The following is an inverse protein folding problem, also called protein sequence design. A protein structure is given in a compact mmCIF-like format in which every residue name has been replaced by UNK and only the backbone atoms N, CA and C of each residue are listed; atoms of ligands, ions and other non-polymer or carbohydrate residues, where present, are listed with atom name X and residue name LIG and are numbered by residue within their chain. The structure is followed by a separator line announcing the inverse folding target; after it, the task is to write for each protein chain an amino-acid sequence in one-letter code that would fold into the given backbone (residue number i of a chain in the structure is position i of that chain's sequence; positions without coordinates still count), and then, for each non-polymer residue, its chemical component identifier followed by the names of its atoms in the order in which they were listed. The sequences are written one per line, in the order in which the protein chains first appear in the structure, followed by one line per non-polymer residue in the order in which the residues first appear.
data_IF_152210306364
#
_entry.id   IF_152210306364
#
_cell.length_a   1.000
_cell.length_b   1.000
_cell.length_c   1.000
_cell.angle_alpha   90.00
_cell.angle_beta   90.00
_cell.angle_gamma   90.00
#
_symmetry.space_group_name_H-M   'P 1'
#
loop_
_entity.id
_entity.type
_entity.pdbx_description
1 polymer ?
#
# COMPACT_ATOMS: atom_id res chain seq x y z
N UNK A 1 -1.78 15.83 -17.91
CA UNK A 1 -0.95 16.09 -16.42
C UNK A 1 -0.66 15.02 -15.48
N UNK A 2 0.16 14.33 -15.22
CA UNK A 2 0.11 12.89 -14.48
C UNK A 2 -0.11 13.02 -12.78
N UNK A 3 0.43 14.47 -12.07
CA UNK A 3 0.02 15.15 -11.17
C UNK A 3 -0.62 14.95 -10.18
N UNK A 4 -2.12 15.06 -10.91
CA UNK A 4 -3.43 14.74 -9.99
C UNK A 4 -3.69 13.43 -9.38
N UNK A 5 -3.25 12.86 -10.42
CA UNK A 5 -3.71 11.54 -10.36
C UNK A 5 -2.39 10.36 -9.18
N UNK A 6 -1.29 10.76 -8.78
CA UNK A 6 -0.60 10.44 -7.74
C UNK A 6 -0.64 11.44 -6.82
N UNK A 7 -0.86 12.50 -6.82
CA UNK A 7 -1.13 13.36 -5.36
C UNK A 7 -2.58 12.94 -4.56
N UNK A 8 -3.83 12.66 -5.49
CA UNK A 8 -5.16 12.29 -5.11
C UNK A 8 -5.24 10.59 -4.72
N UNK A 9 -4.17 10.12 -6.07
CA UNK A 9 -3.24 8.94 -5.78
C UNK A 9 -3.42 8.50 -3.93
N UNK A 10 -2.30 9.31 -3.29
CA UNK A 10 -2.00 9.37 -2.17
C UNK A 10 -3.15 9.50 -0.86
N UNK A 11 -3.61 11.17 -1.25
CA UNK A 11 -4.29 11.53 -0.49
C UNK A 11 -5.70 10.99 0.32
N UNK A 12 -5.60 9.84 0.82
CA UNK A 12 -6.53 9.15 1.63
C UNK A 12 -6.13 8.24 2.96
N UNK A 13 -7.28 7.77 3.63
CA UNK A 13 -7.22 6.71 4.54
C UNK A 13 -5.75 5.75 4.91
N UNK A 14 -6.06 5.00 3.71
CA UNK A 14 -4.33 4.16 3.85
C UNK A 14 -3.35 4.87 4.03
N UNK A 15 -3.05 5.83 3.47
CA UNK A 15 -2.06 6.57 3.00
C UNK A 15 -1.58 7.22 4.95
N UNK A 16 -2.48 7.46 4.99
CA UNK A 16 -2.72 8.12 6.63
C UNK A 16 -2.40 6.98 7.65
N UNK A 17 -2.80 5.77 7.25
CA UNK A 17 -2.70 4.67 8.36
C UNK A 17 -1.03 4.29 8.33
N UNK A 18 -0.47 4.60 7.24
CA UNK A 18 0.74 4.35 6.75
C UNK A 18 1.89 5.32 8.14
N UNK A 19 0.98 6.38 8.08
CA UNK A 19 1.96 7.42 9.04
C UNK A 19 1.68 7.70 10.31
N UNK A 20 0.91 6.31 10.55
CA UNK A 20 0.41 6.22 12.62
C UNK A 20 2.02 5.24 13.06
N UNK A 21 2.29 4.45 12.56
CA UNK A 21 3.36 3.40 12.47
C UNK A 21 4.22 4.08 13.64
N UNK A 22 5.38 4.93 13.33
CA UNK A 22 6.46 5.28 14.50
C UNK A 22 5.63 6.13 15.59
N UNK A 23 4.27 6.48 15.49
CA UNK A 23 4.02 6.58 17.07
C UNK A 23 3.81 5.92 17.46
N UNK A 24 2.74 4.42 17.07
CA UNK A 24 1.86 3.53 17.44
C UNK A 24 3.29 2.39 18.46
N UNK A 25 4.27 2.82 17.34
CA UNK A 25 5.63 1.98 17.87
C UNK A 25 6.85 2.52 19.75
N UNK A 26 6.03 4.33 19.52
CA UNK A 26 6.68 4.68 20.48
C UNK A 26 7.78 5.55 20.33
N UNK A 27 7.99 5.71 18.84
CA UNK A 27 8.25 7.14 18.98
C UNK A 27 7.68 8.46 18.80
N UNK A 28 8.53 9.74 18.88
CA UNK A 28 7.83 11.13 19.31
C UNK A 28 7.36 11.10 18.05
N UNK A 29 6.90 12.52 17.22
CA UNK A 29 6.32 13.58 16.61
C UNK A 29 7.22 13.67 15.80
N UNK A 30 8.68 14.34 16.32
CA UNK A 30 9.81 15.04 15.38
C UNK A 30 9.93 13.54 14.64
N UNK A 31 10.57 12.73 14.94
CA UNK A 31 11.21 11.76 13.97
C UNK A 31 11.09 10.75 13.31
N UNK A 32 9.54 10.64 13.51
CA UNK A 32 8.50 9.62 12.78
C UNK A 32 8.39 10.72 11.87
N UNK A 33 8.01 12.22 11.86
CA UNK A 33 7.99 13.11 11.09
C UNK A 33 8.87 13.00 9.91
N UNK A 34 9.80 13.14 10.34
CA UNK A 34 11.66 13.11 9.52
C UNK A 34 11.71 11.69 8.67
N UNK A 35 11.33 10.06 9.60
CA UNK A 35 11.28 9.36 9.40
C UNK A 35 9.95 9.05 7.77
N UNK A 36 8.71 9.47 7.99
CA UNK A 36 7.86 9.87 6.83
C UNK A 36 8.12 10.09 5.71
N UNK A 37 8.79 11.65 6.21
CA UNK A 37 9.51 12.74 4.62
C UNK A 37 10.57 11.45 3.93
N UNK A 38 11.80 11.28 4.66
CA UNK A 38 12.32 10.55 4.04
C UNK A 38 12.23 9.32 3.77
N UNK A 39 11.27 8.01 4.05
CA UNK A 39 10.70 7.12 3.52
C UNK A 39 9.99 7.75 2.15
N UNK A 40 8.92 8.72 1.88
CA UNK A 40 8.38 8.80 1.10
C UNK A 40 9.31 9.81 -0.04
N UNK A 41 10.41 10.16 0.28
CA UNK A 41 11.48 10.66 -0.53
C UNK A 41 11.98 9.93 -1.39
N UNK A 42 12.41 8.40 -0.29
CA UNK A 42 13.35 7.40 -1.24
C UNK A 42 12.46 6.43 -1.96
N UNK A 43 11.17 5.90 -1.22
CA UNK A 43 10.14 5.04 -2.71
C UNK A 43 9.78 5.64 -3.26
N UNK A 44 9.34 7.13 -3.52
CA UNK A 44 8.87 8.18 -4.51
C UNK A 44 10.09 7.95 -5.85
N UNK A 45 10.93 8.00 -4.91
CA UNK A 45 12.27 8.45 -5.85
C UNK A 45 12.55 7.05 -7.17
N UNK A 46 12.30 6.08 -6.50
CA UNK A 46 12.56 4.58 -7.49
C UNK A 46 11.18 4.39 -8.27
N UNK A 47 10.10 4.54 -7.49
CA UNK A 47 8.69 4.35 -8.15
C UNK A 47 8.49 5.43 -9.52
N UNK A 48 8.75 6.86 -9.24
CA UNK A 48 8.64 7.66 -10.03
C UNK A 48 9.55 7.37 -11.71
N UNK A 49 11.07 6.82 -11.35
CA UNK A 49 11.62 6.28 -12.94
C UNK A 49 11.25 5.58 -13.36
N UNK A 50 10.15 4.51 -12.75
CA UNK A 50 8.93 3.68 -13.50
C UNK A 50 7.99 4.13 -14.14
N UNK A 51 7.68 5.51 -13.69
CA UNK A 51 6.65 6.20 -14.57
C UNK A 51 7.42 6.70 -15.99
N UNK A 52 8.36 6.65 -16.13
CA UNK A 52 9.56 7.47 -17.69
C UNK A 52 9.19 5.97 -18.56
N UNK A 53 8.98 4.87 -17.97
CA UNK A 53 8.84 3.89 -19.22
C UNK A 53 7.74 3.56 -19.82
N UNK A 54 6.57 4.20 -19.10
CA UNK A 54 5.23 4.81 -19.96
C UNK A 54 5.29 4.90 -21.81
N UNK A 55 5.51 6.11 -21.48
CA UNK A 55 5.83 7.53 -22.74
C UNK A 55 6.59 6.34 -23.36
N UNK A 56 7.46 5.74 -23.70
CA UNK A 56 8.27 5.26 -24.23
C UNK A 56 7.80 3.58 -24.83
N UNK A 57 7.43 2.90 -24.01
CA UNK A 57 6.92 1.48 -24.08
C UNK A 57 5.41 1.21 -24.84
N UNK A 58 4.18 2.48 -24.09
CA UNK A 58 3.12 2.51 -24.78
C UNK A 58 2.42 0.83 -23.81
N UNK A 59 3.09 0.68 -22.92
CA UNK A 59 2.72 -1.19 -22.35
C UNK A 59 2.62 -0.69 -21.07
N UNK A 60 1.19 -1.67 -20.26
CA UNK A 60 1.05 -1.89 -19.36
C UNK A 60 2.15 -2.01 -18.32
N UNK A 61 2.25 -1.67 -17.05
CA UNK A 61 3.77 -1.78 -15.91
C UNK A 61 4.15 -3.16 -15.93
N UNK A 62 3.15 -3.60 -15.98
CA UNK A 62 3.87 -5.20 -15.69
C UNK A 62 4.12 -5.62 -16.37
N UNK A 63 3.66 -6.00 -17.30
CA UNK A 63 4.11 -6.54 -18.95
C UNK A 63 5.77 -6.02 -19.44
N UNK A 64 6.23 -4.58 -19.27
CA UNK A 64 7.28 -4.26 -18.89
C UNK A 64 8.12 -5.10 -18.53
N UNK A 65 8.09 -6.34 -17.79
CA UNK A 65 8.47 -6.90 -17.17
C UNK A 65 8.85 -8.40 -17.53
N UNK A 66 8.51 -8.41 -18.86
CA UNK A 66 9.06 -9.51 -19.79
C UNK A 66 10.31 -9.28 -20.42
N UNK A 67 11.00 -8.12 -20.63
CA UNK A 67 12.16 -8.27 -21.57
C UNK A 67 13.16 -8.87 -20.29
N UNK A 68 12.94 -8.44 -18.57
CA UNK A 68 14.00 -8.79 -17.90
C UNK A 68 13.88 -10.10 -17.38
N UNK A 69 12.33 -10.91 -17.29
CA UNK A 69 11.72 -12.35 -16.66
C UNK A 69 11.73 -12.86 -17.50
N UNK A 70 11.68 -12.76 -19.15
CA UNK A 70 11.13 -13.81 -20.23
C UNK A 70 9.83 -13.80 -19.92
N UNK A 71 8.81 -14.73 -21.32
CA UNK A 71 7.42 -14.24 -21.31
C UNK A 71 6.62 -14.93 -20.54
N UNK A 72 7.26 -15.79 -19.98
CA UNK A 72 6.96 -16.96 -19.00
C UNK A 72 7.21 -16.25 -17.18
N UNK A 73 8.07 -15.68 -17.72
CA UNK A 73 8.67 -15.99 -16.42
C UNK A 73 8.57 -14.58 -15.69
N UNK A 74 8.36 -13.91 -16.53
CA UNK A 74 7.80 -12.37 -15.75
C UNK A 74 5.91 -12.53 -14.94
N UNK A 75 5.50 -13.73 -15.01
CA UNK A 75 4.21 -14.09 -14.25
C UNK A 75 5.00 -14.49 -12.64
N UNK A 76 6.00 -14.19 -12.75
CA UNK A 76 6.82 -14.44 -10.79
C UNK A 76 6.55 -13.06 -10.11
N UNK A 77 6.75 -12.18 -11.18
CA UNK A 77 6.01 -10.56 -10.47
C UNK A 77 5.06 -10.24 -10.72
N UNK A 78 4.23 -10.54 -11.50
CA UNK A 78 3.26 -10.30 -11.62
C UNK A 78 2.20 -11.16 -10.47
N UNK A 79 2.41 -12.34 -9.82
CA UNK A 79 1.89 -13.08 -9.09
C UNK A 79 2.02 -11.79 -7.56
N UNK A 80 3.20 -11.14 -7.14
CA UNK A 80 4.10 -10.27 -6.65
C UNK A 80 2.95 -8.79 -6.69
N UNK A 81 2.81 -8.73 -7.89
CA UNK A 81 1.68 -7.65 -7.87
C UNK A 81 0.25 -8.13 -7.86
N UNK A 82 0.30 -9.04 -7.89
CA UNK A 82 -1.42 -9.51 -7.36
C UNK A 82 -1.56 -9.32 -6.27
N UNK A 83 -0.62 -10.08 -5.05
CA UNK A 83 -0.65 -9.90 -4.00
C UNK A 83 -0.99 -8.38 -3.45
N UNK A 84 -0.30 -7.18 -3.61
CA UNK A 84 -0.14 -6.03 -3.62
C UNK A 84 -1.49 -5.81 -3.90
N UNK A 85 -2.11 -5.64 -5.09
CA UNK A 85 -3.17 -4.93 -5.41
C UNK A 85 -4.30 -5.59 -4.47
N UNK A 86 -4.48 -7.13 -4.66
CA UNK A 86 -5.35 -7.93 -3.68
C UNK A 86 -5.80 -7.14 -2.20
N UNK A 87 -4.14 -7.12 -1.60
CA UNK A 87 -3.75 -6.61 -0.07
C UNK A 87 -3.93 -5.29 -0.10
N UNK A 88 -3.80 -4.56 -0.42
CA UNK A 88 -4.43 -3.07 -0.68
C UNK A 88 -5.98 -3.23 -0.65
N UNK A 89 -6.72 -3.61 -1.70
CA UNK A 89 -8.12 -3.64 -1.10
C UNK A 89 -8.60 -4.37 -0.41
N UNK A 90 -8.12 -5.15 0.19
CA UNK A 90 -8.83 -5.84 1.37
C UNK A 90 -8.56 -4.93 2.66
N UNK A 91 -7.37 -4.44 2.64
CA UNK A 91 -7.40 -3.42 3.61
C UNK A 91 -8.26 -2.24 3.55
N UNK A 92 -8.24 -1.67 2.16
CA UNK A 92 -9.15 -0.33 1.78
C UNK A 92 -10.53 -0.47 2.26
N UNK A 93 -11.24 -1.91 2.26
CA UNK A 93 -12.03 -1.75 2.40
C UNK A 93 -12.77 -2.39 3.98
N UNK A 94 -11.75 -2.50 4.84
CA UNK A 94 -11.74 -2.59 6.10
C UNK A 94 -11.85 -1.00 6.72
N UNK A 95 -10.48 -0.47 6.63
CA UNK A 95 -10.83 1.00 6.79
C UNK A 95 -11.53 1.72 6.60
N UNK A 96 -12.07 1.67 5.32
CA UNK A 96 -13.35 2.48 4.67
C UNK A 96 -14.92 1.66 5.90
N UNK A 97 -15.09 0.87 6.04
CA UNK A 97 -16.00 0.25 7.24
C UNK A 97 -15.97 1.19 8.65
N UNK A 98 -14.69 1.01 9.03
CA UNK A 98 -14.32 1.76 10.46
C UNK A 98 -14.18 3.20 9.96
N UNK A 99 -13.92 4.22 8.78
CA UNK A 99 -14.68 5.72 8.34
C UNK A 99 -15.98 5.57 8.34
N UNK A 100 -17.08 4.55 8.24
CA UNK A 100 -18.28 4.47 8.00
C UNK A 100 -19.03 4.19 9.38
N UNK A 101 -18.30 3.79 10.66
CA UNK A 101 -18.44 3.65 11.81
C UNK A 101 -18.50 4.77 12.37
N UNK A 102 -17.51 5.74 12.15
CA UNK A 102 -17.14 6.51 12.90
C UNK A 102 -18.30 7.85 12.22
N UNK A 103 -18.64 7.96 10.87
CA UNK A 103 -19.18 8.87 10.78
C UNK A 103 -20.81 8.41 11.11
N UNK A 104 -21.32 7.20 11.21
CA UNK A 104 -22.14 6.79 11.58
C UNK A 104 -22.36 5.50 12.56
N UNK A 105 -22.30 5.59 13.99
CA UNK A 105 -22.24 5.13 15.27
C UNK A 105 -22.96 3.36 14.83
N UNK A 106 -23.83 3.45 14.04
CA UNK A 106 -24.95 2.65 13.94
C UNK A 106 -24.32 1.47 12.97
N UNK A 107 -23.42 1.80 12.16
CA UNK A 107 -22.77 0.65 11.35
C UNK A 107 -21.78 -0.30 12.48
N UNK A 108 -21.31 -0.94 12.40
CA UNK A 108 -20.43 -2.06 13.01
C UNK A 108 -19.03 -1.46 12.49
N UNK A 109 -17.75 -1.26 12.79
CA UNK A 109 -16.38 -0.99 11.96
C UNK A 109 -16.08 -2.33 11.61
N UNK A 110 -16.20 -3.75 11.89
CA UNK A 110 -16.08 -4.80 10.92
C UNK A 110 -17.49 -5.12 9.94
N UNK A 111 -18.34 -4.73 9.70
CA UNK A 111 -19.31 -4.47 9.19
C UNK A 111 -18.98 -5.17 7.59
N UNK A 112 -19.59 -6.84 7.98
CA UNK A 112 -19.30 -7.16 6.43
C UNK A 112 -20.36 -6.61 5.13
N UNK A 113 -21.40 -5.58 5.21
CA UNK A 113 -22.15 -5.30 4.50
C UNK A 113 -21.57 -4.19 4.10
N UNK A 114 -20.84 -3.37 4.55
CA UNK A 114 -19.93 -1.97 4.23
C UNK A 114 -18.67 -1.97 3.74
N UNK A 115 -18.12 -3.61 4.32
CA UNK A 115 -16.55 -3.66 3.32
C UNK A 115 -17.37 -3.91 2.18
N UNK A 116 -18.26 -4.93 1.78
CA UNK A 116 -18.47 -5.51 0.57
C UNK A 116 -19.21 -4.35 -0.71
N UNK A 117 -20.12 -3.42 0.20
CA UNK A 117 -20.67 -2.33 -0.39
C UNK A 117 -19.95 -0.99 -1.45
N UNK A 118 -18.86 -0.76 -0.71
CA UNK A 118 -17.71 0.02 -0.65
C UNK A 118 -16.39 -0.84 -1.68
N UNK A 119 -16.65 -1.97 -1.82
CA UNK A 119 -15.68 -2.86 -2.65
C UNK A 119 -16.70 -2.65 -3.87
N UNK A 120 -17.86 -2.99 -4.17
CA UNK A 120 -18.43 -2.95 -5.33
C UNK A 120 -18.65 -1.70 -6.12
N UNK A 121 -19.18 -0.43 -5.14
CA UNK A 121 -18.87 0.77 -5.57
C UNK A 121 -17.34 1.00 -6.17
N UNK A 122 -16.25 0.96 -6.02
CA UNK A 122 -14.98 0.76 -6.43
C UNK A 122 -14.55 -0.59 -7.61
N UNK A 123 -15.21 -1.04 -7.78
CA UNK A 123 -15.53 -2.31 -8.68
C UNK A 123 -15.83 -1.63 -9.76
N UNK A 124 -17.61 -1.30 -9.45
CA UNK A 124 -18.07 -0.72 -10.49
C UNK A 124 -17.28 0.52 -11.30
N UNK A 125 -16.99 1.89 -10.66
CA UNK A 125 -15.82 2.56 -11.07
C UNK A 125 -14.98 2.41 -11.73
N UNK A 126 -14.29 1.09 -11.08
CA UNK A 126 -13.05 0.22 -11.98
C UNK A 126 -13.76 -0.31 -13.73
N UNK A 127 -14.63 -0.47 -13.57
CA UNK A 127 -15.29 -1.20 -14.78
C UNK A 127 -15.55 -0.35 -15.42
N UNK A 128 -15.98 1.23 -15.28
CA UNK A 128 -15.82 2.35 -16.39
C UNK A 128 -14.51 2.52 -17.16
N UNK A 129 -13.59 2.34 -16.26
CA UNK A 129 -12.05 2.55 -16.96
C UNK A 129 -11.39 4.05 -16.50
N UNK A 130 -10.29 4.07 -17.31
CA UNK A 130 -9.46 5.20 -17.17
C UNK A 130 -9.69 6.27 -17.31
N UNK A 131 -10.36 6.68 -18.21
CA UNK A 131 -10.81 8.15 -18.25
C UNK A 131 -11.63 8.72 -17.14
N UNK A 132 -12.49 7.95 -16.65
CA UNK A 132 -13.23 8.13 -15.64
C UNK A 132 -12.25 8.14 -14.15
N UNK A 133 -11.82 7.44 -14.17
CA UNK A 133 -10.86 7.19 -12.96
C UNK A 133 -10.24 8.29 -12.62
N UNK A 134 -9.39 8.78 -14.29
CA UNK A 134 -8.34 10.41 -13.88
C UNK A 134 -9.20 11.13 -14.22
N UNK A 135 -10.72 11.18 -14.74
CA UNK A 135 -11.30 12.62 -14.40
C UNK A 135 -11.85 13.02 -12.47
N UNK A 136 -11.72 11.86 -11.74
CA UNK A 136 -13.15 11.74 -9.97
C UNK A 136 -11.62 12.35 -9.65
N UNK A 137 -9.98 11.37 -9.72
CA UNK A 137 -9.00 11.67 -8.93
C UNK A 137 -8.06 13.57 -9.39
N UNK A 138 -8.74 14.12 -10.80
CA UNK A 138 -8.42 15.50 -10.64
C UNK A 138 -9.15 16.56 -9.73
N UNK A 139 -10.37 16.03 -10.13
CA UNK A 139 -11.46 17.10 -9.33
C UNK A 139 -10.83 16.55 -7.81
N UNK A 140 -10.56 15.33 -7.84
CA UNK A 140 -10.63 15.30 -5.82
C UNK A 140 -9.07 15.56 -5.22
N UNK A 141 -8.31 15.58 -6.07
CA UNK A 141 -6.62 16.15 -5.99
C UNK A 141 -7.13 17.81 -5.32
N UNK A 142 -7.37 18.55 -6.22
CA UNK A 142 -7.98 20.14 -5.47
C UNK A 142 -8.50 20.24 -4.21
N UNK A 143 -9.62 19.15 -3.95
CA UNK A 143 -10.68 19.02 -2.93
C UNK A 143 -9.52 18.67 -1.25
N UNK A 144 -8.65 17.83 -1.94
CA UNK A 144 -7.74 17.28 -0.80
C UNK A 144 -6.59 18.50 -0.39
N UNK A 145 -6.43 19.14 -1.09
CA UNK A 145 -5.47 20.32 -1.30
C UNK A 145 -6.26 21.18 -0.06
N UNK A 146 -7.02 21.61 -0.60
CA UNK A 146 -7.73 22.50 -0.18
C UNK A 146 -8.09 21.88 1.63
N UNK A 147 -8.68 21.10 1.82
CA UNK A 147 -8.94 19.99 2.92
C UNK A 147 -7.27 20.01 3.89
N UNK A 148 -6.20 19.51 2.99
CA UNK A 148 -5.30 19.32 4.08
C UNK A 148 -4.42 20.45 4.33
N UNK A 149 -4.31 21.63 3.24
CA UNK A 149 -4.33 23.02 3.98
C UNK A 149 -4.79 23.22 4.94
N UNK A 150 -6.20 23.77 5.38
CA UNK A 150 -6.95 24.02 6.38
C UNK A 150 -6.36 23.04 7.09
N UNK A 151 -6.81 21.75 7.55
CA UNK A 151 -6.21 20.98 8.47
C UNK A 151 -4.62 21.44 8.98
N UNK A 152 -3.83 21.39 8.19
CA UNK A 152 -2.29 21.58 8.21
C UNK A 152 -1.69 22.93 8.92
N UNK A 153 -2.48 24.02 8.14
CA UNK A 153 -1.99 25.48 8.89
C UNK A 153 -2.80 25.50 9.77
N UNK A 154 -4.32 25.23 10.21
CA UNK A 154 -5.02 25.53 11.68
C UNK A 154 -4.16 24.53 12.81
N UNK A 155 -3.31 23.10 12.69
CA UNK A 155 -3.06 22.41 13.28
C UNK A 155 -1.40 23.30 14.08
N UNK A 156 -0.93 24.09 13.15
CA UNK A 156 0.16 24.58 13.75
C UNK A 156 -0.38 25.89 14.79
N UNK A 157 -1.33 26.31 14.81
CA UNK A 157 -2.28 27.11 16.09
C UNK A 157 -2.75 26.92 16.78
N UNK A 158 -3.44 25.46 16.65
CA UNK A 158 -4.47 25.00 16.99
C UNK A 158 -4.04 23.35 18.65
N UNK A 159 -3.19 22.63 17.74
CA UNK A 159 -2.99 21.67 17.95
C UNK A 159 -1.74 21.37 19.00
N UNK A 160 -1.31 21.82 20.34
CA UNK A 160 -0.37 21.73 21.40
C UNK A 160 -0.06 20.14 21.49
N UNK A 161 1.70 19.58 21.42
CA UNK A 161 2.21 18.82 21.85
C UNK A 161 2.88 19.08 23.33
N UNK A 162 3.27 18.03 24.06
CA UNK A 162 3.86 17.83 24.76
C UNK A 162 5.17 17.82 24.76
N UNK A 163 6.49 18.38 25.11
CA UNK A 163 7.87 18.70 24.75
C UNK A 163 8.35 17.68 24.44
N UNK A 164 8.23 16.88 25.01
CA UNK A 164 8.74 15.80 25.08
C UNK A 164 8.43 14.81 22.92
N UNK A 165 7.67 15.10 22.77
CA UNK A 165 7.15 15.13 20.91
C UNK A 165 8.09 15.79 19.71
N UNK A 166 8.98 16.87 20.58
CA UNK A 166 9.82 17.62 19.87
C UNK A 166 11.43 17.39 20.11
N UNK A 167 11.61 16.72 21.25
CA UNK A 167 12.73 16.44 21.87
C UNK A 167 13.68 15.48 20.74
N UNK A 168 14.97 16.41 20.27
CA UNK A 168 16.01 15.46 19.28
C UNK A 168 16.46 14.41 20.35
N UNK A 169 16.44 14.35 21.97
CA UNK A 169 16.99 13.30 22.70
C UNK A 169 16.37 12.06 22.28
N UNK A 170 15.17 12.18 22.27
CA UNK A 170 13.72 11.25 22.57
C UNK A 170 14.27 10.27 20.93
N UNK A 171 15.10 10.05 20.26
CA UNK A 171 15.61 9.62 19.03
C UNK A 171 15.52 7.87 19.77
N UNK A 172 14.33 6.63 18.59
CA UNK A 172 14.38 5.61 18.85
C UNK A 172 14.55 5.34 17.47
N UNK A 173 15.51 4.20 17.28
CA UNK A 173 16.01 3.98 15.86
C UNK A 173 15.01 2.72 15.56
N UNK A 174 14.12 1.56 16.45
CA UNK A 174 13.41 0.79 15.66
C UNK A 174 11.89 1.30 15.08
N UNK A 175 11.15 2.57 15.80
CA UNK A 175 10.43 3.11 15.39
C UNK A 175 10.27 4.15 14.10
N UNK A 176 11.76 4.43 14.31
CA UNK A 176 12.26 5.45 13.36
C UNK A 176 12.23 4.55 11.92
N UNK A 177 13.18 3.45 12.03
CA UNK A 177 13.34 2.54 10.65
C UNK A 177 12.13 1.91 10.28
N UNK A 178 10.94 1.55 11.13
CA UNK A 178 9.89 1.15 11.00
C UNK A 178 9.31 2.05 9.89
N UNK A 179 9.12 2.98 10.54
CA UNK A 179 8.11 3.94 9.74
C UNK A 179 8.35 4.85 8.18
N UNK A 180 9.99 4.70 8.61
CA UNK A 180 11.22 5.10 7.59
C UNK A 180 10.92 4.09 6.29
N UNK A 181 10.70 2.57 6.81
CA UNK A 181 10.86 1.79 5.57
C UNK A 181 9.23 1.50 5.43
N UNK A 182 8.33 1.60 5.96
CA UNK A 182 6.88 1.25 5.97
C UNK A 182 6.19 2.53 4.64
N UNK A 183 6.62 3.81 4.85
CA UNK A 183 6.79 4.62 4.22
C UNK A 183 7.63 4.80 2.81
N UNK A 184 8.53 4.11 2.94
CA UNK A 184 8.97 3.60 1.53
C UNK A 184 8.86 2.51 0.98
N UNK A 185 8.34 1.10 1.69
CA UNK A 185 7.44 0.47 0.83
C UNK A 185 5.90 0.78 0.27
N UNK A 186 5.64 1.53 0.86
CA UNK A 186 4.17 1.98 0.49
C UNK A 186 4.99 2.94 -0.90
N UNK A 187 5.25 3.44 -1.11
CA UNK A 187 5.63 4.68 -2.34
C UNK A 187 6.26 3.61 -2.93
N UNK A 188 7.12 2.91 -2.62
CA UNK A 188 7.58 1.59 -3.70
C UNK A 188 6.69 0.63 -4.32
N UNK A 189 5.81 0.72 -3.67
CA UNK A 189 4.96 -0.52 -3.95
C UNK A 189 3.61 0.20 -5.40
N UNK A 190 3.44 1.52 -5.84
CA UNK A 190 2.69 2.12 -6.91
C UNK A 190 3.62 1.94 -7.86
N UNK A 191 5.12 1.48 -7.84
CA UNK A 191 5.57 1.17 -9.02
C UNK A 191 5.27 0.30 -10.06
N UNK A 192 3.91 -0.57 -9.54
CA UNK A 192 3.58 -1.71 -10.39
C UNK A 192 2.31 -0.82 -11.49
N UNK A 193 1.99 0.26 -10.98
CA UNK A 193 0.86 1.04 -11.28
C UNK A 193 1.44 2.42 -12.69
N UNK A 194 2.37 2.80 -12.51
CA UNK A 194 3.11 4.15 -12.85
C UNK A 194 3.15 3.79 -14.44
N UNK A 195 3.14 2.70 -14.88
CA UNK A 195 3.09 3.13 -16.53
C UNK A 195 1.57 2.85 -17.04
N UNK A 196 0.72 1.91 -16.10
CA UNK A 196 -0.60 1.99 -16.87
C UNK A 196 -1.51 3.64 -16.73
N UNK A 197 -1.04 4.34 -16.43
CA UNK A 197 -1.39 6.05 -16.75
C UNK A 197 -0.48 6.56 -17.51
N UNK A 198 1.03 6.62 -17.02
CA UNK A 198 1.93 6.94 -17.73
C UNK A 198 2.03 6.76 -19.88
N UNK A 199 1.34 5.57 -19.49
CA UNK A 199 1.59 5.14 -21.11
C UNK A 199 0.26 5.38 -22.00
N UNK A 200 -0.18 6.73 -21.72
CA UNK A 200 -1.12 7.21 -22.41
C UNK A 200 -0.85 9.18 -22.48
N UNK A 201 0.32 9.16 -22.55
CA UNK A 201 1.10 9.93 -22.34
C UNK A 201 1.71 10.39 -24.07
N UNK A 202 1.56 11.71 -24.96
CA UNK A 202 1.86 11.67 -25.42
C UNK A 202 3.34 11.00 -26.34
N UNK A 203 3.71 10.62 -27.24
CA UNK A 203 5.38 10.37 -27.68
C UNK A 203 6.68 11.21 -26.94
N UNK A 204 6.11 12.08 -27.36
CA UNK A 204 7.15 13.55 -27.36
C UNK A 204 7.35 13.83 -25.84
N UNK A 205 6.77 13.18 -24.59
CA UNK A 205 6.90 13.62 -23.10
C UNK A 205 8.40 12.52 -23.23
N UNK A 206 9.17 13.46 -22.45
CA UNK A 206 10.67 12.86 -21.79
C UNK A 206 10.70 12.34 -20.60
N UNK A 207 11.58 12.02 -20.44
CA UNK A 207 11.86 11.24 -18.91
C UNK A 207 11.76 12.09 -17.58
N UNK A 208 12.21 13.63 -18.02
CA UNK A 208 12.57 14.23 -16.98
C UNK A 208 10.65 14.36 -16.49
N UNK A 209 10.01 15.02 -17.26
CA UNK A 209 8.27 15.78 -17.42
C UNK A 209 7.64 14.23 -16.75
N UNK A 210 7.83 13.24 -17.33
CA UNK A 210 7.45 11.79 -16.75
C UNK A 210 7.64 11.85 -14.96
N UNK A 211 9.35 12.04 -15.07
CA UNK A 211 9.91 11.73 -13.32
C UNK A 211 9.08 12.32 -12.81
N UNK A 212 9.20 14.56 -12.89
CA UNK A 212 9.00 14.73 -11.85
C UNK A 212 7.63 15.52 -11.84
N UNK A 213 6.33 15.39 -12.69
CA UNK A 213 4.86 15.04 -12.59
C UNK A 213 4.53 13.65 -11.66
N UNK A 214 5.03 12.82 -11.61
CA UNK A 214 5.02 11.17 -10.85
C UNK A 214 5.85 11.56 -10.02
N UNK A 215 6.64 11.85 -9.33
CA UNK A 215 7.52 12.52 -8.50
C UNK A 215 6.85 13.36 -7.42
N UNK A 216 6.32 14.38 -7.87
CA UNK A 216 5.55 15.63 -7.01
C UNK A 216 4.77 15.42 -6.48
N UNK A 217 3.86 14.55 -7.32
CA UNK A 217 2.28 13.89 -6.73
C UNK A 217 2.47 13.42 -6.12
N UNK A 218 2.92 12.25 -6.25
CA UNK A 218 3.10 10.91 -5.36
C UNK A 218 3.51 11.04 -3.91
N UNK A 219 5.33 11.75 -4.09
CA UNK A 219 5.93 12.67 -2.82
C UNK A 219 5.02 13.58 -1.81
N UNK A 220 4.25 14.19 -2.76
CA UNK A 220 3.43 15.17 -1.80
C UNK A 220 2.43 15.06 -1.27
N UNK A 221 1.25 14.52 -2.17
CA UNK A 221 0.21 13.71 -1.64
C UNK A 221 0.76 12.27 -0.51
N UNK A 222 1.47 11.97 -0.82
CA UNK A 222 1.84 10.40 0.43
C UNK A 222 2.51 11.18 1.56
N UNK A 223 3.67 11.93 1.49
CA UNK A 223 4.48 12.60 2.90
C UNK A 223 3.20 13.27 3.38
N UNK A 224 2.43 14.07 2.69
CA UNK A 224 1.43 15.01 3.41
C UNK A 224 0.46 14.39 4.09
N UNK A 225 -0.37 13.18 3.50
CA UNK A 225 -1.67 12.57 4.08
C UNK A 225 -0.50 11.53 5.44
N UNK A 226 0.48 11.00 5.01
CA UNK A 226 1.19 10.48 6.40
C UNK A 226 1.27 11.22 7.34
N UNK A 227 2.02 12.65 7.06
CA UNK A 227 2.14 13.40 7.90
C UNK A 227 0.53 13.64 9.39
N UNK A 228 -0.31 13.82 8.76
CA UNK A 228 -1.64 13.99 8.85
C UNK A 228 -1.95 13.14 9.90
N UNK A 229 -1.62 11.38 9.78
CA UNK A 229 -1.67 10.20 10.10
C UNK A 229 -0.52 10.76 11.78
N UNK A 230 0.65 10.79 11.35
CA UNK A 230 1.45 10.98 12.06
C UNK A 230 0.94 11.81 13.52
N UNK A 231 0.49 13.49 12.94
CA UNK A 231 -0.26 14.19 13.84
C UNK A 231 -1.23 13.73 14.70
N UNK A 232 -2.26 13.38 13.93
CA UNK A 232 -3.42 12.70 14.71
C UNK A 232 -3.38 11.28 15.42
N UNK A 233 -2.12 10.48 15.08
CA UNK A 233 -1.60 9.61 16.00
C UNK A 233 -0.73 10.17 17.25
N UNK A 234 -0.16 11.34 17.41
CA UNK A 234 0.28 11.54 18.39
C UNK A 234 -1.07 12.54 19.24
N UNK A 235 -1.70 12.91 18.78
CA UNK A 235 -2.65 13.76 19.46
C UNK A 235 -3.89 12.88 20.22
N UNK A 236 -4.20 11.68 19.44
CA UNK A 236 -4.87 10.60 20.21
C UNK A 236 -4.51 9.44 19.89
N UNK A 237 -3.17 9.28 20.71
CA UNK A 237 -2.41 7.74 20.38
C UNK A 237 -3.23 6.31 21.02
N UNK A 238 -4.70 6.72 21.26
CA UNK A 238 -5.54 5.97 22.08
C UNK A 238 -6.29 5.46 20.97
N UNK A 239 -7.16 6.39 20.56
CA UNK A 239 -8.09 5.97 19.58
C UNK A 239 -7.75 5.18 17.73
N UNK A 240 -8.42 4.64 16.94
CA UNK A 240 -8.36 4.03 15.97
C UNK A 240 -7.60 5.50 14.70
N UNK A 241 -7.40 4.79 13.86
CA UNK A 241 -6.76 5.69 12.72
C UNK A 241 -8.19 6.94 12.64
N UNK A 242 -9.46 6.56 12.20
CA UNK A 242 -10.43 7.25 11.52
C UNK A 242 -11.19 8.28 12.36
N UNK A 243 -10.92 7.55 13.96
CA UNK A 243 -11.15 8.44 14.84
C UNK A 243 -9.84 9.46 15.73
N UNK A 244 -8.84 8.95 15.33
CA UNK A 244 -7.94 10.60 15.95
C UNK A 244 -7.66 10.81 14.89
N UNK A 245 -7.87 10.85 13.74
CA UNK A 245 -7.71 12.24 12.36
C UNK A 245 -8.98 13.19 13.00
N UNK A 246 -10.23 12.16 12.87
CA UNK A 246 -11.45 13.12 13.32
C UNK A 246 -11.07 14.34 14.37
N UNK A 247 -10.78 13.67 15.39
CA UNK A 247 -10.41 13.96 16.69
C UNK A 247 -9.14 15.17 16.90
N UNK A 248 -8.09 15.01 15.90
CA UNK A 248 -7.05 16.22 15.84
C UNK A 248 -7.55 17.35 14.74
N UNK A 249 -8.42 16.74 14.07
CA UNK A 249 -9.54 17.60 12.66
C UNK A 249 -9.86 18.29 13.51
N UNK A 250 -11.00 18.14 14.22
CA UNK A 250 -12.24 18.97 14.91
C UNK A 250 -11.82 19.92 16.17
N UNK A 251 -10.42 19.37 16.63
CA UNK A 251 -9.75 20.53 17.53
C UNK A 251 -9.06 21.75 16.72
N UNK A 252 -8.98 21.57 15.26
CA UNK A 252 -8.86 22.47 14.73
C UNK A 252 -9.65 23.77 13.77
N UNK A 253 -10.50 22.72 13.78
CA UNK A 253 -12.03 23.38 13.53
C UNK A 253 -12.78 22.64 13.41
N UNK A 254 -13.95 22.96 14.47
CA UNK A 254 -15.23 22.21 14.70
C UNK A 254 -15.97 21.69 13.11
N UNK A 255 -16.00 20.12 13.41
CA UNK A 255 -16.91 19.99 11.76
C UNK A 255 -15.64 19.70 10.77
N UNK A 256 -14.17 20.06 10.97
CA UNK A 256 -13.22 19.79 9.39
C UNK A 256 -13.31 17.90 9.87
N UNK A 257 -13.03 17.53 11.03
CA UNK A 257 -12.86 16.55 11.35
C UNK A 257 -14.02 15.14 10.03
N UNK A 258 -15.41 15.37 10.49
CA UNK A 258 -16.08 14.94 9.72
C UNK A 258 -15.84 15.10 8.35
N UNK A 259 -15.52 16.38 7.67
CA UNK A 259 -15.13 16.69 5.95
C UNK A 259 -13.38 16.07 5.61
N UNK A 260 -12.84 15.98 6.62
CA UNK A 260 -11.50 15.43 6.82
C UNK A 260 -11.82 13.69 5.62
N UNK A 261 -12.67 13.34 6.86
CA UNK A 261 -13.49 11.90 6.94
C UNK A 261 -13.83 11.35 5.49
N UNK A 262 -14.41 12.19 5.24
CA UNK A 262 -15.75 12.14 4.19
C UNK A 262 -14.44 12.08 2.65
N UNK A 263 -13.98 13.08 3.14
CA UNK A 263 -12.92 13.55 2.22
C UNK A 263 -11.81 11.95 2.06
N UNK A 264 -11.26 11.99 2.48
CA UNK A 264 -10.68 10.74 2.75
C UNK A 264 -11.08 9.12 2.64
N UNK A 265 -12.04 9.37 2.47
CA UNK A 265 -13.14 7.72 2.39
C UNK A 265 -13.47 7.77 0.75
N UNK A 266 -13.78 9.00 0.18
CA UNK A 266 -14.13 9.47 -1.24
C UNK A 266 -12.46 8.98 -1.84
N UNK A 267 -11.48 9.31 -1.55
CA UNK A 267 -10.00 9.35 -2.26
C UNK A 267 -9.98 7.71 -2.04
N UNK A 268 -10.20 6.86 -0.87
CA UNK A 268 -10.03 5.61 0.00
C UNK A 268 -10.76 4.85 -1.61
N UNK A 269 -11.87 5.26 -2.02
CA UNK A 269 -12.87 4.57 -2.96
C UNK A 269 -12.05 4.57 -4.63
N UNK A 270 -11.82 5.81 -4.72
CA UNK A 270 -11.11 5.81 -5.94
C UNK A 270 -9.73 5.36 -6.23
N UNK A 271 -8.77 5.02 -5.42
CA UNK A 271 -7.72 3.99 -4.85
C UNK A 271 -7.82 2.64 -5.40
N UNK A 272 -9.17 2.10 -4.48
CA UNK A 272 -9.85 1.23 -4.73
C UNK A 272 -10.07 0.43 -6.04
N UNK A 273 -10.19 1.57 -6.46
CA UNK A 273 -10.60 1.54 -7.93
C UNK A 273 -9.60 0.94 -8.76
N UNK A 274 -8.46 2.03 -8.92
CA UNK A 274 -7.39 2.08 -9.01
C UNK A 274 -6.72 0.50 -9.28
N UNK A 275 -6.62 0.00 -7.43
CA UNK A 275 -6.27 -1.73 -6.90
C UNK A 275 -6.89 -2.33 -8.42
N UNK A 276 -8.59 -2.02 -8.36
CA UNK A 276 -9.25 -3.56 -8.99
C UNK A 276 -8.56 -2.93 -10.44
N UNK A 277 -8.62 -2.21 -11.02
CA UNK A 277 -8.05 -1.89 -12.23
C UNK A 277 -6.97 -2.62 -12.72
N UNK A 278 -5.77 -2.04 -12.11
CA UNK A 278 -4.36 -2.62 -12.26
C UNK A 278 -4.37 -4.11 -11.98
N UNK A 279 -5.08 -5.15 -11.25
CA UNK A 279 -5.26 -6.46 -10.62
C UNK A 279 -5.86 -7.16 -11.93
N UNK A 280 -7.28 -6.34 -12.62
CA UNK A 280 -8.11 -6.52 -13.69
C UNK A 280 -7.07 -6.78 -14.61
N UNK A 281 -6.02 -5.78 -15.04
CA UNK A 281 -5.30 -5.95 -15.97
C UNK A 281 -3.93 -6.83 -15.89
N UNK A 282 -3.74 -7.33 -14.54
CA UNK A 282 -2.56 -8.11 -14.75
C UNK A 282 -3.10 -9.42 -14.74
N UNK A 283 -4.24 -9.83 -14.40
CA UNK A 283 -5.04 -11.09 -14.23
C UNK A 283 -5.48 -11.36 -15.56
N UNK A 284 -5.51 -10.67 -16.69
CA UNK A 284 -5.74 -11.00 -18.17
C UNK A 284 -4.29 -10.67 -18.93
N UNK A 285 -3.61 -9.60 -18.49
CA UNK A 285 -2.41 -10.83 -18.82
C UNK A 285 -1.74 -11.93 -18.35
N UNK A 286 -1.82 -12.21 -17.25
CA UNK A 286 -1.48 -13.89 -16.73
C UNK A 286 -1.72 -14.90 -17.67
N UNK A 287 -3.20 -14.53 -18.18
CA UNK A 287 -3.87 -15.33 -18.64
C UNK A 287 -3.61 -15.06 -20.18
N UNK A 288 -3.17 -14.15 -20.63
CA UNK A 288 -3.19 -14.34 -21.71
C UNK A 288 -1.44 -15.16 -22.33
N UNK A 289 -0.83 -15.45 -21.38
CA UNK A 289 0.57 -15.83 -20.96
C UNK A 289 0.33 -17.08 -21.18
N UNK A 290 -0.94 -17.55 -20.34
CA UNK A 290 -0.95 -19.44 -20.91
C UNK A 290 -2.01 -19.48 -22.32
N UNK A 291 -2.84 -18.64 -22.25
CA UNK A 291 -3.51 -19.26 -23.72
C UNK A 291 -4.04 -17.57 -24.09
N UNK A 292 -3.52 -17.45 -25.68
CA UNK A 292 -3.78 -16.18 -26.08
C UNK A 292 -5.14 -15.98 -26.16
N UNK A 293 -5.21 -14.41 -25.22
CA UNK A 293 -6.84 -13.89 -25.24
C UNK A 293 -7.30 -12.53 -26.04
N UNK A 294 -8.07 -12.80 -26.78
CA UNK A 294 -8.86 -11.39 -27.26
C UNK A 294 -9.75 -10.65 -25.04
N UNK A 295 -9.34 -9.74 -25.30
CA UNK A 295 -9.77 -9.00 -24.32
C UNK A 295 -11.74 -8.11 -24.69
N UNK A 296 -12.23 -8.59 -23.98
CA UNK A 296 -13.60 -8.36 -24.06
C UNK A 296 -13.70 -7.89 -23.20
N UNK A 297 -15.25 -6.73 -22.98
CA UNK A 297 -15.72 -6.67 -21.54
C UNK A 297 -16.42 -7.35 -20.98
N UNK A 298 -16.76 -8.30 -21.20
CA UNK A 298 -17.18 -9.81 -20.35
C UNK A 298 -15.75 -10.26 -19.53
N UNK A 299 -14.87 -10.17 -19.96
CA UNK A 299 -13.19 -11.29 -19.56
C UNK A 299 -12.81 -9.69 -18.28
N UNK A 300 -12.84 -8.97 -19.20
CA UNK A 300 -12.39 -7.48 -17.74
C UNK A 300 -13.87 -7.73 -16.80
N UNK A 301 -14.86 -7.88 -16.91
CA UNK A 301 -16.01 -7.80 -16.20
C UNK A 301 -15.26 -9.04 -15.01
N UNK A 302 -14.93 -10.26 -15.51
CA UNK A 302 -14.96 -11.52 -14.88
C UNK A 302 -13.49 -11.21 -14.61
N UNK A 303 -12.49 -10.65 -14.86
CA UNK A 303 -11.49 -10.84 -13.75
C UNK A 303 -11.51 -9.64 -12.68
N UNK A 304 -12.30 -8.33 -12.89
CA UNK A 304 -12.73 -7.60 -12.12
C UNK A 304 -13.29 -8.30 -10.44
N UNK A 305 -14.12 -8.99 -11.22
CA UNK A 305 -14.62 -10.15 -10.12
C UNK A 305 -14.12 -11.11 -9.75
N UNK A 306 -12.94 -11.79 -10.24
CA UNK A 306 -12.21 -12.56 -9.60
C UNK A 306 -11.14 -11.52 -8.44
N UNK A 307 -10.90 -10.00 -8.79
CA UNK A 307 -9.89 -9.71 -7.65
C UNK A 307 -10.89 -8.87 -6.93
N UNK A 308 -11.99 -9.15 -6.75
CA UNK A 308 -13.09 -8.36 -6.01
C UNK A 308 -13.18 -9.86 -4.66
N UNK A 309 -13.50 -11.03 -5.23
CA UNK A 309 -13.68 -12.01 -4.59
C UNK A 309 -12.50 -12.09 -3.94
N UNK A 310 -11.39 -12.25 -3.85
CA UNK A 310 -10.50 -12.58 -3.27
C UNK A 310 -9.74 -11.39 -2.61
N UNK A 311 -10.30 -10.24 -2.64
CA UNK A 311 -9.94 -8.90 -1.38
C UNK A 311 -10.77 -9.03 -0.60
N UNK A 312 -12.17 -9.18 -0.98
CA UNK A 312 -13.40 -9.68 -0.10
C UNK A 312 -12.76 -10.50 0.87
N UNK A 313 -12.67 -11.93 0.42
CA UNK A 313 -12.39 -12.68 1.45
C UNK A 313 -11.16 -12.73 2.39
N UNK A 314 -10.55 -12.17 2.16
CA UNK A 314 -9.38 -11.31 2.88
C UNK A 314 -9.66 -10.49 4.03
N UNK A 315 -10.75 -9.32 3.50
CA UNK A 315 -11.08 -8.49 4.73
C UNK A 315 -11.95 -8.90 5.43
N UNK A 316 -12.90 -10.06 4.73
CA UNK A 316 -13.67 -10.88 5.81
C UNK A 316 -13.08 -11.67 6.53
N UNK A 317 -11.91 -11.96 6.31
CA UNK A 317 -11.50 -13.01 7.46
C UNK A 317 -10.69 -12.42 8.46
N UNK A 318 -9.97 -11.14 7.65
CA UNK A 318 -8.93 -10.44 8.48
C UNK A 318 -9.13 -8.59 9.64
N UNK A 319 -10.76 -8.63 9.20
CA UNK A 319 -11.01 -7.49 9.83
C UNK A 319 -11.13 -7.00 11.00
N UNK A 320 -11.12 -7.94 12.19
CA UNK A 320 -10.75 -7.68 13.41
C UNK A 320 -9.28 -7.11 13.83
N UNK A 321 -8.12 -7.48 13.15
CA UNK A 321 -6.84 -6.80 13.49
C UNK A 321 -6.03 -6.48 12.54
N UNK A 322 -6.08 -5.37 11.70
CA UNK A 322 -5.92 -4.78 10.51
C UNK A 322 -4.51 -3.98 10.24
N UNK A 323 -4.55 -3.33 11.45
CA UNK A 323 -3.48 -2.27 11.20
C UNK A 323 -2.12 -3.19 11.74
N UNK A 324 -2.15 -4.19 12.71
CA UNK A 324 -0.66 -4.88 12.73
C UNK A 324 -0.36 -5.39 11.39
N UNK A 325 -1.76 -6.42 11.12
CA UNK A 325 -1.62 -6.94 9.74
C UNK A 325 -0.85 -6.07 8.28
N UNK A 326 -1.05 -5.21 8.35
CA UNK A 326 -0.70 -3.82 7.75
C UNK A 326 0.73 -3.72 7.38
N UNK A 327 1.24 -3.87 8.50
CA UNK A 327 2.41 -3.17 8.77
C UNK A 327 3.56 -4.40 7.94
N UNK A 328 3.31 -5.87 8.73
CA UNK A 328 3.38 -7.16 7.58
C UNK A 328 3.34 -7.19 6.32
N UNK A 329 1.95 -6.84 5.69
CA UNK A 329 2.00 -6.55 4.32
C UNK A 329 3.01 -5.47 3.48
N UNK A 330 3.28 -4.36 4.56
CA UNK A 330 4.10 -3.68 3.67
C UNK A 330 5.19 -3.67 3.51
N UNK A 331 5.78 -4.52 4.90
CA UNK A 331 7.45 -5.05 5.03
C UNK A 331 7.83 -6.40 3.68
N UNK A 332 6.00 -7.43 3.68
CA UNK A 332 6.32 -8.39 2.66
C UNK A 332 6.49 -7.44 0.99
N UNK A 333 5.49 -6.31 1.21
CA UNK A 333 5.60 -5.83 -0.48
C UNK A 333 7.14 -5.47 -0.75
N UNK A 334 7.51 -4.83 0.51
CA UNK A 334 9.19 -4.22 0.23
C UNK A 334 9.87 -5.41 0.03
N UNK A 335 10.41 -6.27 0.34
CA UNK A 335 11.07 -7.56 0.23
C UNK A 335 10.63 -8.05 -1.19
N UNK A 336 9.91 -7.94 -1.87
CA UNK A 336 9.89 -8.72 -3.02
C UNK A 336 9.55 -7.47 -4.14
N UNK A 337 8.97 -6.53 -4.01
CA UNK A 337 9.34 -5.76 -4.86
C UNK A 337 10.56 -4.46 -5.16
N UNK A 338 11.66 -4.76 -3.79
CA UNK A 338 12.79 -3.87 -4.01
C UNK A 338 13.56 -4.91 -5.05
N UNK A 339 13.60 -6.06 -4.77
CA UNK A 339 14.56 -6.74 -6.18
C UNK A 339 14.08 -6.59 -7.54
N UNK A 340 12.85 -6.43 -8.07
CA UNK A 340 12.07 -6.36 -9.06
C UNK A 340 12.36 -4.81 -10.03
N UNK A 341 11.92 -3.82 -8.70
CA UNK A 341 12.29 -2.29 -9.17
C UNK A 341 13.92 -2.41 -9.30
N UNK A 342 15.07 -2.79 -9.00
CA UNK A 342 16.17 -2.65 -9.05
C UNK A 342 16.77 -3.54 -10.50
N UNK A 343 16.31 -4.50 -10.32
CA UNK A 343 16.20 -5.17 -11.89
C UNK A 343 15.84 -4.22 -13.28
N UNK A 344 15.03 -3.90 -13.12
CA UNK A 344 13.86 -3.43 -14.06
C UNK A 344 14.73 -1.67 -14.14
N UNK A 345 14.88 -1.16 -13.04
CA UNK A 345 15.76 0.38 -13.70
C UNK A 345 16.53 -0.06 -14.14
N UNK A 346 17.63 -0.83 -13.46
CA UNK A 346 19.12 -1.38 -14.07
C UNK A 346 18.84 -1.72 -15.91
N UNK A 347 17.91 -2.48 -16.04
CA UNK A 347 17.55 -2.87 -17.39
C UNK A 347 17.31 -2.10 -18.54
N UNK A 348 16.53 -1.07 -17.33
CA UNK A 348 15.70 0.17 -18.79
C UNK A 348 16.73 1.25 -18.74
N UNK A 349 17.53 1.09 -17.79
CA UNK A 349 18.36 2.48 -17.85
C UNK A 349 19.90 2.45 -18.36
N UNK A 350 20.43 0.86 -17.56
CA UNK A 350 21.97 1.02 -17.87
C UNK A 350 22.40 -0.01 -19.11
N UNK A 351 21.32 -1.29 -18.91
CA UNK A 351 21.49 -2.54 -20.13
C UNK A 351 21.02 -2.01 -21.08
N UNK A 352 19.70 -1.59 -21.32
CA UNK A 352 19.26 -1.47 -22.69
C UNK A 352 18.81 0.06 -23.00
N UNK A 353 19.08 0.56 -22.18
CA UNK A 353 18.93 2.18 -22.25
C UNK A 353 17.73 2.82 -22.98
N UNK A 354 16.35 2.24 -22.57
CA UNK A 354 14.94 2.42 -22.74
C UNK A 354 14.79 1.77 -24.57
N UNK A 355 15.80 0.85 -25.26
CA UNK A 355 15.77 0.40 -26.48
C UNK A 355 15.14 -0.90 -26.25
N UNK A 356 14.14 -1.08 -26.59
CA UNK A 356 13.03 -2.29 -26.84
C UNK A 356 12.62 -2.58 -27.87
N UNK A 357 12.83 -3.87 -28.21
CA UNK A 357 11.50 -4.42 -29.54
C UNK A 357 10.41 -4.95 -28.76
N UNK A 358 9.57 -3.90 -28.75
CA UNK A 358 7.78 -4.09 -28.35
C UNK A 358 7.05 -5.70 -29.08
N UNK A 359 7.72 -6.11 -30.55
CA UNK A 359 7.26 -7.12 -30.58
C UNK A 359 7.39 -8.50 -30.68
N UNK A 360 8.72 -8.28 -29.91
CA UNK A 360 9.20 -9.49 -29.40
C UNK A 360 8.86 -9.46 -27.92
N UNK A 361 8.42 -8.82 -27.10
CA UNK A 361 7.69 -8.85 -26.11
C UNK A 361 6.85 -9.94 -25.71
N UNK A 362 5.53 -9.64 -26.86
CA UNK A 362 4.47 -10.68 -26.95
C UNK A 362 4.95 -11.99 -27.94
N UNK A 363 6.15 -12.19 -28.38
CA UNK A 363 6.85 -13.09 -28.76
C UNK A 363 7.34 -14.59 -28.00
N UNK A 364 6.45 -15.71 -27.43
CA UNK A 364 6.86 -16.53 -26.46
C UNK A 364 8.61 -17.29 -27.37
N UNK A 365 8.96 -17.17 -28.61
CA UNK A 365 9.86 -17.79 -28.74
C UNK A 365 10.87 -17.02 -29.70
N UNK A 366 10.57 -15.44 -28.69
CA UNK A 366 11.43 -14.13 -29.05
C UNK A 366 12.56 -14.21 -28.21
N UNK A 367 13.52 -12.95 -28.65
CA UNK A 367 14.71 -12.41 -28.10
C UNK A 367 14.70 -12.69 -26.64
N UNK A 368 14.04 -12.41 -26.05
CA UNK A 368 13.55 -12.16 -24.59
C UNK A 368 13.88 -13.38 -23.34
N UNK A 369 12.85 -14.62 -24.64
CA UNK A 369 13.11 -16.07 -24.34
C UNK A 369 11.86 -16.27 -23.46
N UNK A 370 11.44 -17.20 -23.53
CA UNK A 370 10.88 -17.75 -22.38
C UNK A 370 11.35 -17.81 -21.05
N UNK A 371 11.89 -18.05 -20.94
CA UNK A 371 12.52 -17.85 -18.93
C UNK A 371 13.73 -17.51 -19.19
N UNK A 372 13.64 -16.18 -18.78
CA UNK A 372 15.39 -15.21 -18.93
C UNK A 372 16.17 -15.59 -17.57
N UNK A 373 16.68 -16.60 -17.73
CA UNK A 373 17.46 -16.79 -16.28
C UNK A 373 17.96 -15.79 -15.67
N UNK A 374 18.49 -15.01 -16.77
CA UNK A 374 19.83 -13.72 -16.00
C UNK A 374 18.73 -12.53 -15.29
N UNK A 375 17.79 -12.28 -15.77
CA UNK A 375 16.73 -11.27 -14.38
C UNK A 375 15.69 -12.99 -13.21
N UNK A 376 15.62 -14.23 -13.55
CA UNK A 376 15.11 -14.72 -12.47
C UNK A 376 16.52 -14.73 -11.74
N UNK A 377 17.80 -15.12 -11.82
CA UNK A 377 19.01 -15.67 -11.00
C UNK A 377 18.67 -14.28 -9.81
N UNK A 378 19.17 -12.85 -10.60
CA UNK A 378 18.93 -12.08 -10.17
C UNK A 378 18.21 -11.90 -8.91
N UNK A 379 16.93 -11.81 -9.03
CA UNK A 379 15.93 -11.63 -8.55
C UNK A 379 15.99 -12.60 -7.16
N UNK A 380 16.27 -13.89 -7.35
CA UNK A 380 16.13 -14.89 -6.20
C UNK A 380 17.43 -14.35 -5.60
N UNK A 381 18.68 -14.15 -6.19
CA UNK A 381 20.06 -13.92 -5.18
C UNK A 381 19.29 -12.58 -4.71
N UNK A 382 19.07 -11.65 -4.92
CA UNK A 382 18.80 -10.39 -4.19
C UNK A 382 17.63 -10.45 -2.98
N UNK A 383 16.50 -11.28 -3.50
CA UNK A 383 15.48 -11.94 -2.30
C UNK A 383 16.34 -12.59 -1.00
N UNK A 384 17.23 -13.23 -1.75
CA UNK A 384 18.11 -14.52 -0.83
C UNK A 384 18.77 -13.69 0.48
N UNK A 385 19.87 -12.84 -0.14
CA UNK A 385 20.45 -11.50 0.53
C UNK A 385 20.13 -11.14 1.34
N UNK A 386 18.58 -10.88 1.02
CA UNK A 386 17.64 -9.95 1.81
C UNK A 386 17.13 -10.30 3.24
N UNK A 387 16.88 -11.82 2.84
CA UNK A 387 16.59 -12.63 4.14
C UNK A 387 16.85 -12.66 5.32
N UNK A 388 18.39 -12.14 5.58
CA UNK A 388 18.98 -12.35 7.39
C UNK A 388 18.17 -10.90 7.85
N UNK A 389 18.02 -9.87 6.98
CA UNK A 389 17.61 -8.76 7.18
C UNK A 389 16.36 -8.64 7.26
N UNK A 390 15.27 -9.57 7.22
CA UNK A 390 13.83 -9.67 7.54
C UNK A 390 13.73 -9.29 9.40
N UNK A 391 12.47 -8.67 9.52
CA UNK A 391 12.20 -8.51 10.93
C UNK A 391 11.55 -9.19 11.41
N UNK A 392 11.35 -9.87 12.79
CA UNK A 392 11.16 -10.75 13.37
C UNK A 392 9.74 -11.65 13.08
N UNK A 393 9.07 -10.86 12.45
CA UNK A 393 7.29 -10.70 12.41
C UNK A 393 7.37 -11.38 11.49
N UNK A 394 8.04 -11.73 10.14
CA UNK A 394 7.97 -12.90 9.15
C UNK A 394 8.86 -13.80 9.40
N UNK A 395 9.64 -13.85 10.61
CA UNK A 395 9.99 -15.11 11.09
C UNK A 395 9.01 -16.00 11.08
N UNK A 396 8.07 -15.90 12.18
CA UNK A 396 7.18 -16.63 12.59
C UNK A 396 6.36 -16.94 11.95
N UNK A 397 5.92 -16.13 10.87
CA UNK A 397 5.09 -17.30 9.97
C UNK A 397 5.57 -18.01 8.62
N UNK A 398 6.73 -18.14 8.63
CA UNK A 398 8.02 -19.32 7.99
C UNK A 398 8.05 -20.06 9.49
N UNK A 399 7.69 -20.63 10.51
CA UNK A 399 8.42 -21.31 11.22
C UNK A 399 7.39 -21.87 12.53
N UNK A 400 5.89 -21.64 11.92
CA UNK A 400 4.49 -22.09 13.08
C UNK A 400 4.20 -23.78 12.15
N UNK A 401 5.07 -24.62 12.27
CA UNK A 401 4.98 -25.98 12.14
C UNK A 401 5.59 -26.74 13.21
N UNK A 402 6.02 -26.48 14.02
CA UNK A 402 6.30 -27.01 15.29
C UNK A 402 5.15 -27.15 16.66
N UNK A 403 4.48 -28.12 16.55
CA UNK A 403 3.68 -28.13 17.51
C UNK A 403 4.71 -28.22 19.30
N UNK A 404 4.43 -27.53 20.00
CA UNK A 404 4.73 -27.42 21.44
C UNK A 404 4.42 -28.49 21.92
N UNK A 405 5.06 -29.57 22.51
CA UNK A 405 4.25 -30.67 23.28
C UNK A 405 3.43 -30.43 24.72
N UNK A 406 2.28 -30.68 25.09
CA UNK A 406 1.35 -30.86 26.08
C UNK A 406 2.27 -30.76 27.40
N UNK A 407 2.17 -29.95 28.05
CA UNK A 407 3.24 -29.88 29.76
C UNK A 407 2.91 -31.36 30.30
N UNK A 408 4.32 -32.14 30.50
CA UNK A 408 4.10 -33.16 31.27
C UNK A 408 3.61 -32.72 32.84
N UNK A 409 2.24 -33.35 33.11
CA UNK A 409 1.89 -33.29 35.20
C UNK A 409 2.87 -34.52 35.19
N UNK A 410 3.55 -33.95 36.17
CA UNK A 410 4.66 -35.14 36.99
C UNK A 410 3.70 -34.78 38.50
N UNK A 411 3.17 -35.86 38.94
CA UNK A 411 2.48 -35.89 39.94
C UNK A 411 3.64 -36.86 40.97
N UNK A 412 3.76 -36.47 42.35
CA UNK A 412 4.60 -37.30 43.14
C UNK A 412 4.65 -36.68 44.41
N UNK A 413 4.09 -36.68 45.06
CA UNK A 413 4.04 -37.28 46.75
C UNK A 413 4.99 -36.81 47.55
N UNK A 414 4.44 -35.50 48.71
CA UNK A 414 4.54 -35.38 49.91
C UNK A 414 3.80 -35.33 51.08
N UNK A 415 2.62 -36.10 51.48
CA UNK A 415 2.20 -35.78 52.47
C UNK A 415 2.65 -35.05 53.94
N UNK A 416 1.86 -34.17 54.08
CA UNK A 416 1.64 -33.64 55.39
C UNK A 416 0.38 -32.69 56.01
N UNK A 417 -0.97 -34.16 56.62
CA UNK A 417 -1.94 -33.51 57.49
C UNK A 417 -2.30 -32.29 58.27
N UNK A 418 -3.25 -32.23 57.28
CA UNK A 418 -4.49 -31.91 58.48
C UNK A 418 -4.51 -30.49 59.30
N UNK A 419 -5.13 -29.48 58.87
CA UNK A 419 -6.65 -28.98 59.81
C UNK A 419 -7.28 -28.05 59.22
N UNK A 420 -8.06 -28.13 58.61
CA UNK A 420 -10.05 -27.39 58.58
C UNK A 420 -10.03 -27.29 59.87
N UNK A 421 -11.01 -26.46 60.17
CA UNK A 421 -12.61 -26.03 60.02
C UNK A 421 -12.78 -24.97 59.54
N UNK A 422 -14.29 -24.98 59.33
CA UNK A 422 -15.46 -23.94 59.58
C UNK A 422 -15.40 -22.45 58.73
N UNK A 423 -16.31 -22.37 57.71
CA UNK A 423 -17.09 -21.70 57.36
C UNK A 423 -17.58 -20.07 57.95
N UNK A 424 -17.86 -19.26 57.15
CA UNK A 424 -19.00 -18.23 57.59
C UNK A 424 -17.83 -16.97 57.68
N UNK A 425 -17.72 -15.56 56.80
CA UNK A 425 -18.84 -14.96 56.34
C UNK A 425 -18.64 -14.70 55.24
#
# INVERSE_FOLDING_TARGET
HLWPVWFSGDAHLATLAVGVLGISLGGNLLWTAVAVVAGCLLGTFFMAFHSTQGPQLGLPQMIQSRPQFGYSGALLVWGVAMIAYVGYNAFNQVLAAQALHQLNGSISPTSPTAIVLIALGAVALAALGYDKIHAAQRGFAYLMIVILTVFSVGALFTLSFPAVQWDPAGFRGVPFLAQLFAAASYQLSWSIYVSDYSRYLPRDVGVRESFWWTYLGAFVGGAWMMLVGTVAAAAAPKLDVAAAMEHAADAVLPGLGRVLLVGALLGLVTISALNFYGASLTLLSCADTVKPLRCTAVKRLVSLAVAFVASNAIALSSSSNFVNRFEDLLAVLLYLFTPWTAINLVDFYLVRKGHYSIREIFNPAGMYGRWNWRGLTAYLVGFAVMIPFFSSAARSTCGSTRSAPPPRTSGSSRARRVHKPRNCQ
#
